data_IF_349812332165
#
_entry.id   IF_349812332165
#
_cell.length_a   1.000
_cell.length_b   1.000
_cell.length_c   1.000
_cell.angle_alpha   90.00
_cell.angle_beta   90.00
_cell.angle_gamma   90.00
#
_symmetry.space_group_name_H-M   'P 1'
#
loop_
_entity.id
_entity.type
_entity.pdbx_description
1 polymer ?
#
# COMPACT_ATOMS: atom_id res chain seq x y z
N UNK A 1 -22.80 -21.43 -10.23
CA UNK A 1 -22.35 -20.25 -9.69
C UNK A 1 -23.08 -19.51 -10.03
N UNK A 2 -23.60 -18.28 -10.25
CA UNK A 2 -24.88 -17.63 -10.59
C UNK A 2 -24.40 -16.55 -11.44
N UNK A 3 -24.34 -16.87 -12.66
CA UNK A 3 -23.80 -15.57 -14.00
C UNK A 3 -24.09 -14.37 -13.83
N UNK A 4 -25.42 -14.38 -13.07
CA UNK A 4 -25.68 -12.74 -13.04
C UNK A 4 -24.52 -11.71 -11.75
N UNK A 5 -24.23 -12.71 -11.11
CA UNK A 5 -23.82 -12.17 -9.88
C UNK A 5 -22.08 -11.54 -10.08
N UNK A 6 -21.55 -12.79 -10.98
CA UNK A 6 -20.11 -12.34 -11.76
C UNK A 6 -20.33 -11.51 -12.45
N UNK A 7 -21.90 -11.00 -13.24
CA UNK A 7 -21.97 -9.53 -13.89
C UNK A 7 -21.73 -8.57 -12.67
N UNK A 8 -22.01 -8.55 -11.76
CA UNK A 8 -22.23 -6.93 -10.95
C UNK A 8 -20.55 -7.14 -10.37
N UNK A 9 -19.95 -8.34 -9.71
CA UNK A 9 -18.89 -8.25 -9.85
C UNK A 9 -17.79 -7.85 -10.67
N UNK A 10 -17.90 -7.59 -11.97
CA UNK A 10 -16.70 -7.58 -12.68
C UNK A 10 -17.08 -5.87 -12.97
N UNK A 11 -18.03 -5.33 -12.79
CA UNK A 11 -18.42 -4.06 -12.58
C UNK A 11 -17.68 -3.36 -12.04
N UNK A 12 -17.45 -3.57 -10.61
CA UNK A 12 -16.53 -3.09 -9.36
C UNK A 12 -14.93 -3.34 -9.53
N UNK A 13 -14.37 -3.67 -10.95
CA UNK A 13 -13.38 -4.13 -10.83
C UNK A 13 -12.59 -2.50 -11.39
N UNK A 14 -11.39 -2.23 -10.55
CA UNK A 14 -10.27 -1.52 -11.07
C UNK A 14 -9.68 -2.02 -12.40
N UNK A 15 -9.24 -1.42 -13.10
CA UNK A 15 -8.02 -1.63 -14.34
C UNK A 15 -6.50 -0.69 -14.11
N UNK A 16 -6.83 0.47 -13.11
CA UNK A 16 -5.62 1.01 -13.13
C UNK A 16 -4.69 1.09 -11.89
N UNK A 17 -4.86 -0.80 -11.56
CA UNK A 17 -3.81 -1.18 -10.64
C UNK A 17 -2.86 -2.09 -11.43
N UNK A 18 -1.50 -1.53 -10.37
CA UNK A 18 -0.26 -2.07 -10.66
C UNK A 18 -0.27 -3.81 -10.37
N UNK A 19 0.08 -4.50 -10.74
CA UNK A 19 0.26 -6.03 -10.21
C UNK A 19 1.05 -6.07 -9.05
N UNK A 20 0.59 -6.32 -7.83
CA UNK A 20 1.68 -6.24 -6.37
C UNK A 20 1.57 -7.55 -6.22
N UNK A 21 2.74 -7.46 -5.62
CA UNK A 21 3.39 -8.90 -5.47
C UNK A 21 3.62 -8.71 -3.70
N UNK A 22 4.02 -9.90 -3.01
CA UNK A 22 4.33 -10.07 -1.66
C UNK A 22 5.78 -9.49 -1.80
N UNK A 23 6.42 -8.81 -1.20
CA UNK A 23 7.61 -8.19 -0.61
C UNK A 23 7.90 -6.75 -1.09
N UNK A 24 6.84 -6.31 -2.13
CA UNK A 24 7.04 -5.33 -2.83
C UNK A 24 7.07 -4.27 -1.68
N UNK A 25 7.66 -2.83 -1.87
CA UNK A 25 7.63 -1.66 -1.06
C UNK A 25 6.76 -0.68 -1.98
N UNK A 26 5.36 -0.52 -1.19
CA UNK A 26 4.99 0.16 -2.35
C UNK A 26 4.23 1.59 -1.15
N UNK A 27 3.78 2.94 -2.02
CA UNK A 27 2.98 3.89 -1.21
C UNK A 27 1.84 4.22 -1.48
N UNK A 28 0.44 3.73 -1.21
CA UNK A 28 -0.57 3.86 -0.70
C UNK A 28 -1.52 5.48 -0.27
N UNK A 29 -2.27 5.73 -1.19
CA UNK A 29 -3.01 6.98 -0.88
C UNK A 29 -4.17 6.93 -0.84
N UNK A 30 -5.02 7.39 0.45
CA UNK A 30 -6.29 6.87 0.64
C UNK A 30 -6.75 7.99 1.07
N UNK A 31 -8.07 7.92 0.70
CA UNK A 31 -9.51 9.15 1.26
C UNK A 31 -9.37 8.96 2.75
N UNK A 32 -8.97 9.73 3.90
CA UNK A 32 -9.61 9.80 5.02
C UNK A 32 -10.82 10.75 5.56
N UNK A 33 -11.83 10.46 6.12
CA UNK A 33 -13.13 11.28 6.62
C UNK A 33 -12.37 12.52 7.61
N UNK A 34 -12.54 13.46 7.86
CA UNK A 34 -12.30 14.27 8.50
C UNK A 34 -13.58 15.28 8.84
N UNK A 35 -14.55 15.27 9.66
CA UNK A 35 -15.48 15.57 10.14
C UNK A 35 -16.54 16.14 8.41
N UNK A 36 -16.54 17.09 7.77
CA UNK A 36 -17.02 17.63 6.05
C UNK A 36 -16.49 17.52 5.42
N UNK A 37 -14.91 17.19 5.33
CA UNK A 37 -14.15 17.02 4.53
C UNK A 37 -13.21 15.89 4.51
N UNK A 38 -12.76 15.29 3.31
CA UNK A 38 -12.13 14.38 2.80
C UNK A 38 -10.72 14.73 2.81
N UNK A 39 -9.39 14.20 3.70
CA UNK A 39 -8.24 14.38 3.42
C UNK A 39 -7.35 13.19 2.59
N UNK A 40 -6.54 13.26 1.64
CA UNK A 40 -6.08 12.31 1.06
C UNK A 40 -4.69 12.18 1.92
N UNK A 41 -4.45 11.06 2.52
CA UNK A 41 -3.11 10.74 3.47
C UNK A 41 -2.26 9.48 2.96
N UNK A 42 -1.01 9.24 3.23
CA UNK A 42 -0.38 8.09 2.37
C UNK A 42 0.05 7.28 3.60
N UNK A 43 0.03 5.76 3.30
CA UNK A 43 0.83 4.47 3.71
C UNK A 43 2.46 4.23 3.09
N UNK A 44 3.11 4.02 3.73
CA UNK A 44 4.16 3.32 3.09
C UNK A 44 4.46 2.53 3.31
N UNK A 45 5.14 1.26 3.02
CA UNK A 45 5.22 -0.22 3.83
C UNK A 45 5.66 -1.05 2.64
N UNK A 46 6.45 -1.92 3.20
CA UNK A 46 5.96 -3.68 2.72
C UNK A 46 5.33 -4.40 2.61
N UNK A 47 4.59 -4.80 1.56
CA UNK A 47 3.41 -5.81 1.22
C UNK A 47 4.08 -7.29 1.73
N UNK A 48 3.61 -7.76 2.90
CA UNK A 48 3.65 -8.59 3.60
C UNK A 48 3.10 -9.94 2.96
N UNK A 49 1.50 -9.98 2.31
CA UNK A 49 0.65 -10.99 1.92
C UNK A 49 -0.14 -10.52 0.79
N UNK A 50 -0.59 -10.53 -0.13
CA UNK A 50 -1.72 -10.52 -1.45
C UNK A 50 -2.83 -11.57 -1.12
N UNK A 51 -3.72 -11.67 -1.06
CA UNK A 51 -4.60 -12.72 -0.50
C UNK A 51 -5.64 -12.32 -2.09
N UNK A 52 -6.32 -13.22 -2.42
CA UNK A 52 -6.76 -13.71 -4.47
C UNK A 52 -6.10 -12.79 -5.16
N UNK A 53 -6.16 -12.88 -6.18
CA UNK A 53 -5.84 -12.41 -7.37
C UNK A 53 -6.69 -10.95 -7.85
N UNK A 54 -6.05 -10.11 -8.45
CA UNK A 54 -6.51 -8.94 -9.10
C UNK A 54 -7.49 -9.32 -9.28
N UNK A 55 -7.97 -10.07 -10.43
CA UNK A 55 -9.26 -10.35 -11.00
C UNK A 55 -9.89 -10.42 -10.05
N UNK A 56 -10.35 -10.35 -8.70
CA UNK A 56 -11.61 -11.07 -7.91
C UNK A 56 -11.64 -9.64 -6.65
N UNK A 57 -12.85 -9.76 -7.02
CA UNK A 57 -13.53 -8.08 -6.09
C UNK A 57 -13.08 -8.18 -4.95
N UNK A 58 -12.71 -9.29 -4.55
CA UNK A 58 -12.39 -9.42 -2.75
C UNK A 58 -11.21 -9.45 -2.00
N UNK A 59 -10.11 -9.13 -3.58
CA UNK A 59 -8.64 -9.38 -3.51
C UNK A 59 -8.04 -8.29 -2.53
N UNK A 60 -7.22 -8.41 -1.25
CA UNK A 60 -6.84 -7.83 -0.75
C UNK A 60 -5.34 -7.82 -0.71
N UNK A 61 -4.33 -6.49 -0.17
CA UNK A 61 -3.01 -6.64 0.04
C UNK A 61 -2.89 -6.38 1.46
N UNK A 62 -1.92 -6.97 2.41
CA UNK A 62 -1.23 -6.51 3.95
C UNK A 62 -0.27 -5.85 3.39
N UNK A 63 0.08 -4.55 3.98
CA UNK A 63 1.60 -3.98 4.59
C UNK A 63 1.58 -3.61 5.65
N UNK A 64 3.20 -3.95 5.83
CA UNK A 64 3.52 -3.65 7.07
C UNK A 64 4.47 -2.53 6.99
N UNK A 65 4.54 -1.56 7.98
CA UNK A 65 5.68 -0.39 8.51
C UNK A 65 6.05 -0.28 9.98
N UNK A 66 7.54 0.05 10.11
CA UNK A 66 7.76 -0.10 11.98
C UNK A 66 7.67 1.37 11.84
N UNK A 67 6.87 2.19 12.56
CA UNK A 67 6.28 3.02 12.15
C UNK A 67 6.99 4.21 13.69
N UNK A 68 6.27 4.94 14.04
CA UNK A 68 7.19 5.83 15.07
C UNK A 68 7.15 4.81 16.39
N UNK A 69 8.14 5.19 17.51
CA UNK A 69 8.61 4.75 18.70
C UNK A 69 8.54 2.96 18.00
N UNK A 70 9.33 3.04 17.22
CA UNK A 70 9.13 1.22 16.69
C UNK A 70 8.23 0.20 16.57
N UNK A 71 6.94 0.87 17.35
CA UNK A 71 5.58 0.27 16.36
C UNK A 71 5.52 -0.69 15.52
N UNK A 72 4.98 -1.94 15.10
CA UNK A 72 4.79 -2.54 13.95
C UNK A 72 3.37 -2.00 13.65
N UNK A 73 3.01 -1.38 12.79
CA UNK A 73 2.02 -0.92 11.80
C UNK A 73 1.78 -1.68 11.12
N UNK A 74 0.71 -2.77 10.65
CA UNK A 74 -0.13 -3.59 9.74
C UNK A 74 -1.05 -2.56 9.37
N UNK A 75 -1.50 -2.36 7.88
CA UNK A 75 -2.94 -2.34 7.36
C UNK A 75 -3.28 -3.40 5.81
N UNK A 76 -4.31 -3.45 5.88
CA UNK A 76 -4.98 -4.06 4.74
C UNK A 76 -5.90 -3.53 4.23
N UNK A 77 -5.88 -3.54 2.78
CA UNK A 77 -6.87 -2.74 1.96
C UNK A 77 -7.21 -3.63 1.18
N UNK A 78 -8.36 -3.15 0.30
CA UNK A 78 -9.08 -4.17 -1.02
C UNK A 78 -8.67 -3.62 -2.29
N UNK A 79 -8.18 -4.24 -3.46
CA UNK A 79 -7.25 -3.48 -4.02
C UNK A 79 -8.79 -2.77 -4.82
N UNK A 80 -9.76 -2.92 -5.03
CA UNK A 80 -10.82 -2.21 -5.97
C UNK A 80 -11.63 -1.31 -5.02
N UNK A 81 -10.83 -1.18 -3.51
CA UNK A 81 -11.75 0.03 -2.75
C UNK A 81 -11.75 1.54 -3.62
N UNK A 82 -12.21 2.28 -3.65
CA UNK A 82 -12.89 3.35 -3.61
C UNK A 82 -11.85 4.72 -2.79
N UNK A 83 -11.45 4.13 -1.67
CA UNK A 83 -10.54 4.58 -0.86
C UNK A 83 -9.38 4.68 -1.27
N UNK A 84 -9.00 4.34 -1.80
CA UNK A 84 -7.53 4.01 -2.34
C UNK A 84 -7.90 5.16 -3.59
N UNK A 85 -6.43 6.13 -3.80
CA UNK A 85 -6.57 6.87 -4.92
C UNK A 85 -5.57 6.71 -5.80
N UNK A 86 -4.32 6.31 -5.29
CA UNK A 86 -3.18 6.36 -6.02
C UNK A 86 -2.35 4.84 -5.06
N UNK A 87 -1.69 4.44 -6.46
CA UNK A 87 -1.04 3.01 -5.56
C UNK A 87 0.67 3.16 -6.42
N UNK A 88 1.69 3.92 -5.94
CA UNK A 88 2.98 3.95 -6.11
C UNK A 88 3.56 2.56 -5.44
N UNK A 89 4.43 1.72 -6.93
CA UNK A 89 5.69 1.29 -6.57
C UNK A 89 6.91 1.32 -6.34
N UNK A 90 7.22 1.59 -5.20
CA UNK A 90 8.95 1.99 -4.50
C UNK A 90 10.13 0.71 -5.22
N UNK A 91 9.49 0.11 -4.64
CA UNK A 91 10.33 -1.76 -5.06
C UNK A 91 9.85 -2.42 -4.79
N UNK A 92 10.57 -3.47 -6.02
CA UNK A 92 10.25 -4.90 -5.69
C UNK A 92 11.65 -5.60 -5.59
N UNK A 93 11.72 -6.10 -4.36
CA UNK A 93 12.66 -6.85 -4.12
C UNK A 93 12.54 -8.11 -4.08
N UNK A 94 12.87 -9.27 -4.72
CA UNK A 94 12.98 -10.63 -4.78
C UNK A 94 12.75 -11.37 -3.36
N UNK A 95 11.09 -11.92 -3.89
CA UNK A 95 11.56 -12.79 -2.13
C UNK A 95 10.98 -14.44 -2.60
N UNK A 96 11.50 -15.35 -1.77
CA UNK A 96 10.59 -16.62 -2.06
C UNK A 96 9.30 -17.29 -1.81
N UNK A 97 9.05 -16.42 -0.42
CA UNK A 97 7.29 -16.72 0.15
C UNK A 97 6.36 -16.00 -0.25
N UNK A 98 5.46 -16.50 -0.66
CA UNK A 98 3.91 -15.54 -0.96
C UNK A 98 3.18 -14.85 0.08
N UNK A 99 3.88 -15.49 1.45
CA UNK A 99 3.39 -14.41 2.52
C UNK A 99 4.64 -14.36 3.66
N UNK A 100 4.59 -13.11 3.78
CA UNK A 100 5.91 -12.88 4.67
C UNK A 100 5.59 -12.23 5.97
N UNK A 101 4.85 -12.77 6.58
CA UNK A 101 4.64 -13.43 7.95
C UNK A 101 6.30 -13.36 8.74
N UNK A 102 7.01 -14.06 8.57
CA UNK A 102 8.52 -13.77 9.30
C UNK A 102 8.94 -12.46 9.40
N UNK A 103 8.72 -11.59 8.77
CA UNK A 103 9.27 -10.18 8.57
C UNK A 103 8.50 -9.76 10.25
N UNK A 104 7.33 -10.26 11.27
CA UNK A 104 7.09 -9.37 12.25
C UNK A 104 7.62 -9.82 13.18
N UNK A 105 8.72 -10.64 13.21
CA UNK A 105 8.93 -10.83 14.57
C UNK A 105 10.85 -10.37 14.05
N UNK A 106 10.91 -9.46 13.15
CA UNK A 106 12.58 -9.48 12.59
C UNK A 106 12.98 -7.55 12.54
N UNK A 107 13.74 -7.79 13.32
CA UNK A 107 14.47 -5.95 13.22
C UNK A 107 14.44 -5.41 12.49
N UNK A 108 14.29 -4.16 12.31
CA UNK A 108 14.39 -3.47 11.08
C UNK A 108 15.72 -3.77 9.59
N UNK A 109 17.46 -4.15 10.66
CA UNK A 109 18.30 -4.52 10.01
C UNK A 109 18.06 -5.89 8.90
N UNK A 110 18.07 -6.61 9.35
CA UNK A 110 17.29 -8.04 9.43
C UNK A 110 16.46 -7.93 7.86
N UNK A 111 15.12 -7.31 8.38
CA UNK A 111 14.17 -7.01 7.15
C UNK A 111 15.00 -6.18 5.91
N UNK A 112 15.81 -5.08 6.16
CA UNK A 112 16.60 -4.72 5.28
C UNK A 112 17.63 -5.74 4.50
N UNK A 113 18.44 -6.40 5.20
CA UNK A 113 19.23 -7.78 4.54
C UNK A 113 18.95 -8.99 3.69
N UNK A 114 17.34 -9.14 4.55
CA UNK A 114 16.20 -9.99 3.74
C UNK A 114 15.67 -9.72 2.49
N UNK A 115 15.94 -8.80 2.27
CA UNK A 115 15.02 -7.72 0.79
C UNK A 115 15.91 -7.40 0.31
N UNK A 116 17.38 -7.66 0.60
CA UNK A 116 18.41 -6.83 -0.76
C UNK A 116 18.17 -5.30 -0.85
N UNK A 117 17.02 -4.60 -0.04
CA UNK A 117 16.90 -3.12 -0.45
C UNK A 117 18.32 -2.58 -0.42
N UNK A 118 18.66 -1.70 -1.33
CA UNK A 118 19.09 -1.08 -1.60
C UNK A 118 18.81 0.67 -1.06
N UNK A 119 20.21 1.59 -0.92
CA UNK A 119 19.86 3.13 -0.01
C UNK A 119 19.29 3.49 -1.23
N UNK A 120 18.94 3.69 -2.48
CA UNK A 120 17.90 4.32 -3.54
C UNK A 120 16.82 5.10 -2.63
N UNK A 121 15.99 4.47 -1.69
CA UNK A 121 15.10 5.77 -1.52
C UNK A 121 15.16 6.77 -0.81
N UNK A 122 16.76 6.88 -0.30
CA UNK A 122 16.75 8.17 0.02
C UNK A 122 16.56 9.40 -0.91
N UNK A 123 17.30 8.79 -1.76
CA UNK A 123 17.53 9.87 -3.10
C UNK A 123 15.85 10.35 -3.80
N UNK A 124 14.81 9.27 -3.99
CA UNK A 124 13.94 9.68 -4.26
C UNK A 124 12.68 10.99 -2.87
N UNK A 125 13.24 10.33 -1.77
CA UNK A 125 12.84 11.21 -0.96
C UNK A 125 13.45 12.87 -1.09
N UNK A 126 14.19 12.76 -1.19
CA UNK A 126 14.81 14.68 -1.60
C UNK A 126 14.12 15.29 -2.48
N UNK A 127 13.07 14.35 -3.40
CA UNK A 127 12.34 15.21 -4.36
C UNK A 127 11.50 15.10 -3.75
N UNK A 128 10.97 16.04 -3.15
CA UNK A 128 9.56 16.59 -2.00
C UNK A 128 9.22 17.40 -3.18
N UNK A 129 8.31 16.89 -4.49
CA UNK A 129 7.11 18.01 -4.69
C UNK A 129 6.30 18.78 -3.60
N UNK A 130 7.08 19.72 -3.02
CA UNK A 130 6.22 20.72 -2.43
C UNK A 130 4.56 20.46 -2.13
N UNK A 131 4.19 20.08 -1.17
CA UNK A 131 2.69 20.10 -0.59
C UNK A 131 2.36 21.24 -1.23
N UNK A 132 0.79 21.08 -1.76
CA UNK A 132 0.23 22.22 -2.11
C UNK A 132 0.06 23.13 -0.80
N UNK A 133 0.58 24.35 -0.44
CA UNK A 133 0.37 25.33 0.32
C UNK A 133 -1.17 25.49 0.62
N UNK A 134 -2.22 24.72 1.69
CA UNK A 134 -3.27 25.18 2.35
C UNK A 134 -3.59 26.49 2.54
N UNK A 135 -3.72 27.12 1.61
CA UNK A 135 -4.07 28.98 1.81
C UNK A 135 -4.89 28.87 3.25
N UNK A 136 -4.34 29.07 4.29
CA UNK A 136 -4.95 29.51 5.24
C UNK A 136 -5.98 30.91 4.80
N UNK A 137 -7.29 30.72 4.96
CA UNK A 137 -8.05 31.67 4.99
C UNK A 137 -7.75 32.70 5.95
N UNK A 138 -6.97 34.04 6.01
CA UNK A 138 -6.56 35.20 6.62
C UNK A 138 -8.25 35.60 6.29
N UNK A 139 -8.87 35.55 7.15
CA UNK A 139 -9.65 36.72 8.16
C UNK A 139 -9.80 36.30 9.28
#
# INVERSE_FOLDING_TARGET
MHTKILAIHKQSLRTDLPDIKAGMKIKVWYKVPEKDKWRTTFFDGIVIATKHGIKNTNASFTMRKIGIDNIGVEMTWLFHSPVIEKIQVLQTPKVRRAKLYYLRSRSRKQVRAKLKTKKAFAELLGKEEKAPESETPKE
#
